data_IF_807862769796
#
_entry.id   IF_807862769796
#
_cell.length_a   1.000
_cell.length_b   1.000
_cell.length_c   1.000
_cell.angle_alpha   90.00
_cell.angle_beta   90.00
_cell.angle_gamma   90.00
#
_symmetry.space_group_name_H-M   'P 1'
#
loop_
_entity.id
_entity.type
_entity.pdbx_description
1 polymer ?
#
# COMPACT_ATOMS: atom_id res chain seq x y z
N UNK A 1 -24.01 -5.82 4.61
CA UNK A 1 -23.48 -6.98 5.48
C UNK A 1 -22.13 -6.09 4.87
N UNK A 2 -21.23 -6.32 6.26
CA UNK A 2 -19.75 -5.76 5.94
C UNK A 2 -18.94 -6.75 6.82
N UNK A 3 -17.70 -7.22 5.58
CA UNK A 3 -16.38 -7.90 6.05
C UNK A 3 -15.06 -6.87 6.37
N UNK A 4 -14.59 -6.65 7.39
CA UNK A 4 -13.70 -6.37 7.73
C UNK A 4 -12.33 -7.34 7.45
N UNK A 5 -11.86 -7.20 6.51
CA UNK A 5 -10.61 -8.07 6.69
C UNK A 5 -9.37 -7.55 7.26
N UNK A 6 -8.54 -8.39 7.96
CA UNK A 6 -7.39 -7.97 9.13
C UNK A 6 -8.10 -7.00 10.27
N UNK A 7 -9.01 -6.49 10.51
CA UNK A 7 -9.32 -5.94 11.79
C UNK A 7 -7.87 -5.21 12.64
N UNK A 8 -7.35 -4.69 12.17
CA UNK A 8 -6.30 -4.38 12.41
C UNK A 8 -6.18 -3.44 14.04
N UNK A 9 -6.60 -2.15 13.49
CA UNK A 9 -6.95 -1.13 15.05
C UNK A 9 -8.22 -1.49 15.37
N UNK A 10 -8.96 -2.32 14.31
CA UNK A 10 -10.84 -2.43 14.89
C UNK A 10 -11.16 -1.47 14.28
N UNK A 11 -10.69 -0.44 14.28
CA UNK A 11 -11.73 1.40 14.23
C UNK A 11 -12.55 0.61 12.71
N UNK A 12 -12.35 0.50 11.70
CA UNK A 12 -12.86 0.45 10.37
C UNK A 12 -14.20 -0.45 11.11
N UNK A 13 -14.12 -1.79 11.47
CA UNK A 13 -15.05 -2.36 12.50
C UNK A 13 -15.98 -2.00 13.12
N UNK A 14 -15.54 -0.50 14.03
CA UNK A 14 -16.28 -0.07 14.61
C UNK A 14 -17.09 1.20 13.96
N UNK A 15 -16.37 1.55 12.92
CA UNK A 15 -16.77 2.53 12.18
C UNK A 15 -18.24 2.01 11.32
N UNK A 16 -17.78 0.44 10.54
CA UNK A 16 -18.95 0.05 9.82
C UNK A 16 -19.90 0.00 11.35
N UNK A 17 -20.35 -0.41 12.04
CA UNK A 17 -21.28 -0.90 13.12
C UNK A 17 -21.99 0.87 13.11
N UNK A 18 -21.45 1.75 13.41
CA UNK A 18 -21.29 2.90 13.78
C UNK A 18 -22.06 3.80 12.61
N UNK A 19 -21.76 3.52 11.26
CA UNK A 19 -22.45 3.76 9.75
C UNK A 19 -24.18 2.94 9.72
N UNK A 20 -24.51 1.88 10.55
CA UNK A 20 -25.85 1.39 10.27
C UNK A 20 -25.40 -0.09 9.85
N UNK A 21 -24.40 -0.77 9.70
CA UNK A 21 -24.10 -1.62 8.81
C UNK A 21 -25.00 -2.52 9.79
N UNK A 22 -26.26 -3.66 9.16
CA UNK A 22 -27.05 -4.40 9.68
C UNK A 22 -26.09 -5.73 10.18
N UNK A 23 -24.91 -5.97 10.33
CA UNK A 23 -24.13 -7.12 10.04
C UNK A 23 -22.09 -6.85 9.80
N UNK A 24 -21.66 -6.70 10.75
CA UNK A 24 -20.11 -6.55 10.80
C UNK A 24 -19.57 -8.10 10.98
N UNK A 25 -18.95 -8.79 9.78
CA UNK A 25 -17.94 -9.81 10.06
C UNK A 25 -16.25 -9.12 10.29
N UNK A 26 -15.67 -9.43 11.52
CA UNK A 26 -14.47 -9.42 11.18
C UNK A 26 -13.68 -10.22 11.44
N UNK A 27 -12.20 -10.27 10.88
CA UNK A 27 -11.30 -11.46 10.79
C UNK A 27 -10.09 -10.72 11.19
N UNK A 28 -9.05 -11.54 11.39
CA UNK A 28 -7.59 -11.15 11.73
C UNK A 28 -7.72 -11.13 13.41
N UNK A 29 -7.52 -9.60 13.48
CA UNK A 29 -6.92 -9.91 15.40
C UNK A 29 -7.60 -10.22 15.83
N UNK A 30 -7.98 -10.96 17.00
CA UNK A 30 -8.56 -11.35 17.87
C UNK A 30 -8.63 -10.67 19.11
N UNK A 31 -7.24 -9.89 19.23
CA UNK A 31 -7.18 -9.10 20.53
C UNK A 31 -8.18 -7.71 20.25
N UNK A 32 -7.77 -7.30 18.92
CA UNK A 32 -8.48 -5.77 18.91
C UNK A 32 -10.27 -6.28 18.47
N UNK A 33 -10.25 -7.64 17.62
CA UNK A 33 -11.75 -7.50 17.85
C UNK A 33 -12.61 -7.23 19.11
N UNK A 34 -12.23 -8.04 20.60
CA UNK A 34 -12.16 -8.11 21.65
C UNK A 34 -12.51 -6.17 21.63
N UNK A 35 -11.86 -5.58 21.63
CA UNK A 35 -11.92 -4.13 21.68
C UNK A 35 -13.04 -3.34 21.49
N UNK A 36 -13.23 -3.83 20.12
CA UNK A 36 -14.77 -3.14 19.09
C UNK A 36 -15.97 -4.06 20.15
N UNK A 37 -15.77 -5.48 20.65
CA UNK A 37 -17.32 -5.90 20.81
C UNK A 37 -17.01 -5.26 22.09
N UNK A 38 -16.22 -4.73 23.39
CA UNK A 38 -16.18 -3.80 24.13
C UNK A 38 -16.60 -2.47 23.73
N UNK A 39 -15.86 -1.79 23.25
CA UNK A 39 -16.48 -0.69 22.80
C UNK A 39 -18.54 -0.48 22.29
N UNK A 40 -18.54 -1.70 22.13
CA UNK A 40 -20.18 -1.88 21.00
C UNK A 40 -20.93 -2.12 22.62
N UNK A 41 -20.40 -2.82 23.68
CA UNK A 41 -21.26 -3.44 25.05
C UNK A 41 -22.30 -2.04 25.39
N UNK A 42 -23.31 -2.58 25.53
CA UNK A 42 -24.45 -2.08 25.83
C UNK A 42 -25.19 -0.90 25.69
N UNK A 43 -24.90 -0.90 23.41
CA UNK A 43 -25.11 -0.47 22.56
C UNK A 43 -26.38 -1.12 22.08
N UNK A 44 -27.17 -0.27 21.75
CA UNK A 44 -28.16 -1.45 20.16
C UNK A 44 -27.46 -2.11 19.28
N UNK A 45 -26.24 -2.03 19.33
CA UNK A 45 -25.31 -2.16 18.17
C UNK A 45 -24.23 -3.56 18.51
N UNK A 46 -24.51 -4.03 19.96
CA UNK A 46 -23.62 -4.98 20.30
C UNK A 46 -23.59 -6.41 19.29
N UNK A 47 -25.06 -6.72 19.00
CA UNK A 47 -25.10 -7.84 17.94
C UNK A 47 -24.75 -7.57 16.90
N UNK A 48 -24.36 -6.43 16.63
CA UNK A 48 -23.81 -5.96 14.91
C UNK A 48 -23.01 -6.85 14.61
N UNK A 49 -21.54 -6.85 15.73
CA UNK A 49 -20.55 -7.46 15.43
C UNK A 49 -20.29 -8.55 15.88
N UNK A 50 -19.69 -9.64 14.75
CA UNK A 50 -18.89 -10.91 15.06
C UNK A 50 -17.34 -10.75 14.43
N UNK A 51 -17.09 -11.52 15.30
CA UNK A 51 -15.42 -11.70 14.66
C UNK A 51 -15.51 -13.38 14.95
N UNK A 52 -15.42 -13.75 14.16
CA UNK A 52 -15.20 -15.47 13.56
C UNK A 52 -13.27 -15.72 13.80
N UNK A 53 -13.24 -16.61 14.43
CA UNK A 53 -11.61 -16.73 14.88
C UNK A 53 -11.22 -17.79 13.93
N UNK A 54 -10.18 -17.27 13.48
CA UNK A 54 -9.05 -17.85 12.05
C UNK A 54 -8.57 -17.22 11.39
N UNK A 55 -8.00 -17.48 9.84
CA UNK A 55 -7.52 -16.74 8.50
C UNK A 55 -8.88 -16.87 8.00
N UNK A 56 -8.93 -15.17 6.96
CA UNK A 56 -10.19 -15.59 6.13
C UNK A 56 -10.45 -16.68 5.20
N UNK A 57 -9.23 -17.73 4.77
CA UNK A 57 -8.89 -18.50 3.88
C UNK A 57 -9.70 -19.55 4.71
N UNK A 58 -9.37 -20.19 6.11
CA UNK A 58 -10.10 -21.21 6.85
C UNK A 58 -11.25 -20.87 7.52
N UNK A 59 -11.88 -19.72 7.39
CA UNK A 59 -13.06 -19.49 8.31
C UNK A 59 -14.28 -20.08 7.45
N UNK A 60 -15.42 -19.82 7.94
CA UNK A 60 -16.90 -19.97 6.77
C UNK A 60 -17.46 -18.69 7.80
N UNK A 61 -18.14 -17.51 6.91
CA UNK A 61 -19.03 -16.80 7.33
C UNK A 61 -20.23 -17.15 7.24
N UNK A 62 -20.80 -16.78 8.51
CA UNK A 62 -22.53 -17.44 8.82
C UNK A 62 -23.30 -16.75 7.58
N UNK A 63 -22.67 -16.14 7.18
CA UNK A 63 -23.63 -15.45 5.65
C UNK A 63 -23.17 -16.64 4.13
N UNK A 64 -23.79 -15.94 3.30
CA UNK A 64 -22.95 -16.76 1.88
C UNK A 64 -22.03 -15.80 1.40
N UNK A 65 -22.33 -14.43 1.45
CA UNK A 65 -22.29 -13.20 0.61
C UNK A 65 -22.01 -12.20 1.68
N UNK A 66 -21.34 -10.91 1.53
CA UNK A 66 -21.25 -9.87 1.59
C UNK A 66 -21.75 -8.50 0.61
N UNK A 67 -22.02 -7.20 1.47
CA UNK A 67 -22.27 -6.41 0.17
C UNK A 67 -20.95 -5.38 -0.02
N UNK A 68 -19.92 -5.13 1.24
CA UNK A 68 -18.98 -4.42 1.14
C UNK A 68 -17.67 -5.04 2.03
N UNK A 69 -16.49 -4.92 1.55
CA UNK A 69 -15.14 -5.18 2.07
C UNK A 69 -14.90 -3.85 2.74
N UNK A 70 -14.13 -3.74 3.64
CA UNK A 70 -13.34 -2.55 4.61
C UNK A 70 -12.03 -3.39 4.48
N UNK A 71 -11.01 -2.62 4.60
CA UNK A 71 -9.77 -3.61 4.93
C UNK A 71 -8.64 -2.15 4.71
N UNK A 72 -7.80 -2.48 6.08
CA UNK A 72 -6.29 -1.47 5.94
C UNK A 72 -5.28 -2.77 5.33
N UNK A 73 -5.39 -2.66 4.14
CA UNK A 73 -4.96 -3.65 3.27
C UNK A 73 -3.42 -3.38 2.73
N UNK A 74 -3.54 -2.30 2.47
CA UNK A 74 -1.45 -1.82 1.78
C UNK A 74 -0.66 -1.93 2.73
N UNK A 75 0.40 -1.95 2.28
CA UNK A 75 2.00 -2.44 3.15
C UNK A 75 2.91 -1.07 2.92
N UNK A 76 3.72 -1.04 3.55
CA UNK A 76 4.95 -0.77 3.05
C UNK A 76 5.49 -0.87 1.66
N UNK A 77 5.67 0.27 1.07
CA UNK A 77 6.05 -0.44 -0.42
C UNK A 77 5.23 -0.72 -1.45
N UNK A 78 3.83 -0.71 -0.37
CA UNK A 78 2.22 -1.38 -1.56
C UNK A 78 2.15 -3.10 -1.10
N UNK A 79 3.43 -3.79 -0.97
CA UNK A 79 3.08 -4.90 -0.54
C UNK A 79 3.83 -5.65 0.82
N UNK A 80 4.57 -4.87 1.48
CA UNK A 80 4.99 -5.73 2.53
C UNK A 80 4.37 -5.36 3.63
N UNK A 81 4.28 -6.49 4.61
CA UNK A 81 3.19 -6.36 5.54
C UNK A 81 1.71 -5.90 5.14
N UNK A 82 1.03 -5.96 3.96
CA UNK A 82 0.02 -6.25 3.46
C UNK A 82 -0.80 -7.54 3.12
N UNK A 83 -2.26 -6.63 3.42
CA UNK A 83 -3.19 -7.97 3.04
C UNK A 83 -3.66 -8.22 1.98
N UNK A 84 -2.98 -8.08 1.07
CA UNK A 84 -3.86 -7.90 -0.18
C UNK A 84 -4.11 -9.70 -0.56
N UNK A 85 -3.45 -10.45 -0.20
CA UNK A 85 -4.07 -11.19 -0.80
C UNK A 85 -4.87 -12.11 -0.31
N UNK A 86 -5.44 -11.60 0.92
CA UNK A 86 -6.71 -12.14 1.76
C UNK A 86 -7.66 -11.46 1.41
N UNK A 87 -7.69 -10.09 1.41
CA UNK A 87 -8.63 -9.46 0.51
C UNK A 87 -9.20 -9.50 -1.04
N UNK A 88 -7.94 -9.93 -1.52
CA UNK A 88 -8.42 -10.60 -2.73
C UNK A 88 -9.10 -11.83 -2.81
N UNK A 89 -8.35 -12.69 -1.96
CA UNK A 89 -9.54 -14.04 -1.20
C UNK A 89 -10.78 -13.61 -1.13
N UNK A 90 -11.10 -12.94 0.08
CA UNK A 90 -12.67 -12.45 0.62
C UNK A 90 -13.20 -12.12 -0.13
N UNK A 91 -12.55 -11.38 -1.42
CA UNK A 91 -13.31 -10.86 -2.34
C UNK A 91 -13.82 -11.75 -3.23
N UNK A 92 -13.17 -12.65 -4.10
CA UNK A 92 -13.63 -13.72 -4.83
C UNK A 92 -14.91 -14.79 -4.06
N UNK A 93 -14.41 -14.78 -3.22
CA UNK A 93 -15.19 -16.07 -2.14
C UNK A 93 -16.30 -15.09 -1.41
N UNK A 94 -16.57 -14.05 -1.12
CA UNK A 94 -17.73 -13.43 0.12
C UNK A 94 -18.18 -12.22 -0.60
N UNK A 95 -17.71 -11.36 -1.83
CA UNK A 95 -18.13 -10.48 -2.01
C UNK A 95 -19.44 -10.59 -3.18
N UNK A 96 -20.38 -10.03 -2.80
CA UNK A 96 -21.57 -9.80 -4.36
C UNK A 96 -21.23 -9.19 -5.58
N UNK A 97 -21.34 -9.71 -6.49
CA UNK A 97 -21.37 -8.49 -7.52
C UNK A 97 -21.85 -7.34 -7.65
N UNK A 98 -20.96 -6.54 -7.86
CA UNK A 98 -21.33 -5.24 -7.72
C UNK A 98 -20.68 -4.60 -6.54
N UNK A 99 -20.52 -5.30 -5.34
CA UNK A 99 -20.43 -5.11 -4.21
C UNK A 99 -18.78 -3.72 -4.16
N UNK A 100 -18.46 -3.54 -2.56
CA UNK A 100 -17.69 -2.35 -2.54
C UNK A 100 -16.30 -3.10 -1.72
N UNK A 101 -15.57 -2.25 -2.20
CA UNK A 101 -13.75 -2.42 -1.37
C UNK A 101 -13.99 -1.29 -1.17
N UNK A 102 -13.48 -1.24 0.18
CA UNK A 102 -13.00 0.46 0.77
C UNK A 102 -11.68 0.55 1.78
N UNK A 103 -10.54 1.05 1.15
CA UNK A 103 -9.74 1.62 -0.23
C UNK A 103 -10.07 0.53 -1.11
N UNK A 104 -10.51 0.79 -2.26
CA UNK A 104 -10.66 -0.36 -3.58
C UNK A 104 -9.18 0.33 -4.45
N UNK A 105 -8.42 1.37 -4.76
CA UNK A 105 -7.52 1.58 -5.53
C UNK A 105 -6.41 2.29 -4.34
N UNK A 106 -5.42 1.42 -4.88
CA UNK A 106 -3.84 2.14 -4.79
C UNK A 106 -3.00 2.49 -5.90
N UNK A 107 -2.45 3.39 -5.76
CA UNK A 107 -1.73 4.03 -6.84
C UNK A 107 0.27 4.29 -5.90
N UNK A 108 0.56 3.41 -6.93
CA UNK A 108 2.06 3.75 -6.61
C UNK A 108 3.11 4.49 -7.36
N UNK A 109 3.42 5.33 -6.70
CA UNK A 109 4.51 6.55 -7.35
C UNK A 109 5.72 6.54 -7.03
N UNK A 110 6.28 6.77 -7.82
CA UNK A 110 8.31 6.58 -7.90
C UNK A 110 8.91 8.02 -8.15
N UNK A 111 9.66 8.49 -6.54
CA UNK A 111 10.97 10.00 -6.89
C UNK A 111 12.12 9.54 -7.25
N UNK A 112 12.77 10.50 -7.56
CA UNK A 112 14.64 10.90 -7.11
C UNK A 112 14.57 11.64 -6.20
N UNK A 113 15.23 10.94 -5.00
CA UNK A 113 15.66 12.07 -3.79
C UNK A 113 16.73 12.63 -3.78
N UNK A 114 17.91 12.86 -2.82
CA UNK A 114 18.88 13.54 -2.01
C UNK A 114 19.14 13.23 -1.13
N UNK A 115 20.22 13.17 -0.84
CA UNK A 115 21.05 13.31 0.90
C UNK A 115 19.79 12.14 2.02
N UNK A 116 19.65 11.37 1.51
CA UNK A 116 18.51 10.88 2.71
C UNK A 116 20.05 9.83 3.67
N UNK A 117 19.72 10.07 4.99
CA UNK A 117 20.54 9.36 5.74
C UNK A 117 20.45 7.54 5.52
N UNK A 118 21.84 7.14 5.77
CA UNK A 118 22.03 5.80 5.37
C UNK A 118 22.37 5.23 6.39
N UNK A 119 21.57 3.79 6.18
CA UNK A 119 22.14 2.85 7.64
C UNK A 119 22.79 1.70 7.24
N UNK A 120 23.81 1.39 8.23
CA UNK A 120 24.03 -0.33 8.51
C UNK A 120 23.66 -1.07 9.71
N UNK A 121 23.69 -2.38 8.89
CA UNK A 121 23.17 -3.36 9.95
C UNK A 121 24.45 -3.82 10.26
N UNK A 122 24.57 -3.40 11.66
CA UNK A 122 25.91 -3.72 12.06
C UNK A 122 26.02 -5.39 12.93
N UNK A 123 24.68 -6.52 12.91
CA UNK A 123 24.60 -7.66 12.74
C UNK A 123 25.43 -8.22 12.01
N UNK A 124 25.46 -7.75 10.52
CA UNK A 124 25.76 -8.00 8.79
C UNK A 124 26.23 -7.95 8.32
N UNK A 125 27.01 -6.40 8.66
CA UNK A 125 27.94 -5.75 8.52
C UNK A 125 27.78 -4.92 7.12
N UNK A 126 26.57 -4.94 7.03
CA UNK A 126 26.34 -4.67 5.37
C UNK A 126 25.23 -2.97 5.28
N UNK A 127 25.42 -2.58 3.97
CA UNK A 127 24.59 -0.96 3.64
C UNK A 127 22.96 -1.40 3.65
N UNK A 128 22.30 -0.75 4.41
CA UNK A 128 20.93 -1.18 4.20
C UNK A 128 20.49 -0.55 3.03
N UNK A 129 19.62 -1.09 1.81
CA UNK A 129 19.39 -1.12 0.41
C UNK A 129 18.12 -0.29 0.24
N UNK A 130 17.30 -0.89 1.59
CA UNK A 130 15.91 -0.19 1.65
C UNK A 130 15.39 -0.08 3.22
N UNK A 131 14.80 1.51 3.30
CA UNK A 131 13.82 1.55 4.42
C UNK A 131 12.72 2.37 4.32
N UNK A 132 12.04 2.41 5.69
CA UNK A 132 10.55 2.63 5.55
C UNK A 132 10.48 4.25 6.77
N UNK A 133 10.50 5.17 6.07
CA UNK A 133 11.13 6.40 6.61
C UNK A 133 10.68 7.63 6.07
N UNK A 134 10.36 8.62 7.28
CA UNK A 134 10.02 9.94 6.73
C UNK A 134 11.24 10.83 6.26
N UNK A 135 10.56 10.60 4.81
CA UNK A 135 11.20 11.70 4.03
C UNK A 135 10.98 13.42 3.70
N UNK A 136 12.04 14.12 4.04
CA UNK A 136 11.55 15.37 3.88
C UNK A 136 11.48 15.67 2.61
N UNK A 137 9.86 16.50 2.01
CA UNK A 137 10.04 17.42 0.53
C UNK A 137 10.83 17.94 -0.05
N UNK A 138 11.86 18.28 0.87
CA UNK A 138 12.58 19.13 0.38
C UNK A 138 14.10 18.75 -0.35
N UNK A 139 14.09 17.23 -0.21
CA UNK A 139 14.88 16.12 -0.42
C UNK A 139 14.78 16.04 -1.98
N UNK A 140 12.97 16.19 -2.59
CA UNK A 140 12.47 15.74 -3.66
C UNK A 140 13.37 16.56 -4.77
N UNK A 141 14.01 15.34 -6.02
CA UNK A 141 14.79 15.94 -6.93
C UNK A 141 14.31 15.60 -8.37
N UNK A 142 12.69 14.73 -8.32
CA UNK A 142 12.43 14.66 -9.62
C UNK A 142 10.63 15.04 -9.52
N UNK A 143 9.92 15.05 -10.44
CA UNK A 143 8.53 14.70 -10.45
C UNK A 143 7.92 13.30 -9.82
N UNK A 144 6.83 12.90 -9.82
CA UNK A 144 6.22 11.78 -9.45
C UNK A 144 5.85 10.94 -10.55
N UNK A 145 6.34 9.79 -10.89
CA UNK A 145 6.24 8.65 -12.33
C UNK A 145 5.42 7.62 -11.54
N UNK A 146 4.28 7.40 -12.00
CA UNK A 146 2.93 6.22 -11.70
C UNK A 146 3.46 4.91 -12.05
N UNK A 147 3.89 4.35 -11.35
CA UNK A 147 4.49 2.68 -12.13
C UNK A 147 3.04 2.01 -11.87
N UNK A 148 2.28 2.12 -10.73
CA UNK A 148 0.60 1.07 -11.27
C UNK A 148 0.20 1.57 -10.39
N UNK A 149 -1.12 1.51 -10.79
CA UNK A 149 -2.89 1.31 -10.10
C UNK A 149 -2.97 -0.06 -9.62
N UNK A 150 -3.32 -0.43 -8.50
CA UNK A 150 -3.93 -0.93 -8.23
C UNK A 150 -5.41 -1.00 -7.91
N UNK A 151 -6.51 -1.97 -8.55
CA UNK A 151 -7.73 -2.00 -8.91
C UNK A 151 -8.32 -3.01 -7.77
N UNK A 152 -8.47 -3.06 -6.95
CA UNK A 152 -9.37 -4.61 -5.83
C UNK A 152 -9.96 -4.87 -7.01
N UNK A 153 -10.80 -4.31 -7.77
CA UNK A 153 -12.11 -5.04 -7.97
C UNK A 153 -11.86 -5.83 -9.11
N UNK A 154 -10.66 -5.92 -9.56
CA UNK A 154 -10.53 -6.29 -11.23
C UNK A 154 -9.30 -7.23 -11.61
N UNK A 155 -8.05 -6.35 -10.06
CA UNK A 155 -6.75 -7.48 -9.86
C UNK A 155 -7.17 -9.27 -10.03
N UNK A 156 -6.44 -9.86 -10.94
CA UNK A 156 -5.63 -11.08 -10.50
C UNK A 156 -4.87 -11.14 -9.96
N UNK A 157 -4.90 -12.19 -8.86
CA UNK A 157 -4.33 -13.60 -7.98
C UNK A 157 -2.93 -13.60 -8.91
N UNK A 158 -2.71 -14.08 -9.81
CA UNK A 158 -1.93 -14.77 -10.28
C UNK A 158 -0.46 -13.37 -11.64
N UNK A 159 -1.33 -12.35 -11.03
CA UNK A 159 -0.10 -11.11 -11.79
C UNK A 159 0.55 -10.67 -11.51
N UNK A 160 1.95 -11.28 -12.44
CA UNK A 160 3.03 -10.92 -11.70
C UNK A 160 2.69 -9.00 -11.57
N UNK A 161 3.37 -8.80 -10.24
CA UNK A 161 2.66 -7.73 -9.50
C UNK A 161 3.33 -6.08 -10.50
N UNK A 162 4.61 -6.25 -10.32
CA UNK A 162 5.41 -5.18 -11.16
C UNK A 162 6.24 -5.55 -11.76
N UNK A 163 6.28 -5.32 -12.87
CA UNK A 163 8.17 -5.29 -13.97
C UNK A 163 7.65 -4.20 -15.12
N UNK A 164 8.22 -2.86 -14.70
CA UNK A 164 7.82 -2.07 -15.58
C UNK A 164 9.31 -1.22 -15.75
N UNK A 165 9.11 -0.60 -17.12
CA UNK A 165 10.22 0.61 -17.05
C UNK A 165 9.61 2.43 -16.94
N UNK A 166 10.25 2.98 -16.51
CA UNK A 166 9.80 4.40 -16.09
C UNK A 166 10.69 5.57 -16.25
N UNK A 167 10.22 6.94 -16.35
CA UNK A 167 11.00 8.27 -16.70
C UNK A 167 10.21 9.00 -15.82
N UNK A 168 11.43 9.60 -15.09
CA UNK A 168 11.49 10.79 -14.32
C UNK A 168 12.33 11.96 -14.52
N UNK A 169 11.38 13.08 -14.55
CA UNK A 169 11.57 14.53 -15.06
C UNK A 169 12.47 15.29 -13.75
N UNK A 170 13.92 15.55 -13.51
CA UNK A 170 13.90 16.10 -12.99
C UNK A 170 13.39 17.84 -12.24
N UNK A 171 13.21 18.07 -11.05
CA UNK A 171 13.05 19.23 -10.66
C UNK A 171 14.18 20.58 -10.28
N UNK A 172 15.45 19.82 -10.15
CA UNK A 172 16.52 21.06 -9.96
C UNK A 172 17.42 19.89 -10.38
N UNK A 173 18.69 20.98 -10.50
CA UNK A 173 19.93 20.58 -10.44
C UNK A 173 20.99 19.64 -9.45
N UNK A 174 21.47 18.80 -8.86
CA UNK A 174 22.03 17.98 -7.81
C UNK A 174 22.32 16.33 -7.87
N UNK A 175 22.51 15.69 -7.01
CA UNK A 175 22.56 14.33 -7.08
C UNK A 175 21.09 13.97 -6.81
N UNK A 176 21.22 12.66 -7.36
CA UNK A 176 19.53 11.70 -7.25
C UNK A 176 20.91 10.56 -6.82
N UNK A 177 20.32 9.97 -5.40
CA UNK A 177 21.03 9.10 -4.60
C UNK A 177 20.23 7.96 -4.03
N UNK A 178 19.23 8.19 -4.12
CA UNK A 178 18.02 7.18 -3.65
C UNK A 178 16.50 7.45 -4.51
N UNK A 179 16.17 6.27 -4.83
CA UNK A 179 14.29 6.65 -5.11
C UNK A 179 13.51 6.34 -4.03
N UNK A 180 12.33 7.26 -3.74
CA UNK A 180 11.50 7.38 -3.08
C UNK A 180 9.98 6.71 -3.46
N UNK A 181 9.58 5.42 -2.98
CA UNK A 181 7.95 5.12 -3.19
C UNK A 181 7.01 5.67 -2.35
N UNK A 182 5.96 6.32 -3.04
CA UNK A 182 5.05 6.26 -1.92
C UNK A 182 3.99 6.41 -3.06
N UNK A 183 2.51 6.03 -2.28
CA UNK A 183 0.93 6.32 -2.55
C UNK A 183 0.05 6.50 -2.47
N UNK A 184 -0.52 6.44 -3.17
CA UNK A 184 -2.49 7.68 -2.85
C UNK A 184 -3.16 6.42 -3.26
N UNK A 185 -3.97 6.61 -2.03
CA UNK A 185 -5.32 5.45 -1.82
C UNK A 185 -6.06 6.46 -2.11
N UNK A 186 -7.38 5.33 -2.63
CA UNK A 186 -8.91 5.92 -3.37
C UNK A 186 -9.84 4.76 -3.40
N UNK A 187 -11.08 5.67 -2.88
CA UNK A 187 -12.22 4.48 -2.85
C UNK A 187 -13.25 4.80 -4.28
N UNK A 188 -14.05 3.99 -5.14
CA UNK A 188 -14.78 4.21 -5.88
C UNK A 188 -16.27 4.33 -4.93
N UNK A 189 -17.02 5.01 -5.42
CA UNK A 189 -18.49 5.85 -4.39
C UNK A 189 -19.79 4.72 -5.75
N UNK A 190 -20.80 4.97 -5.29
CA UNK A 190 -21.58 3.93 -5.94
C UNK A 190 -21.87 4.71 -6.97
N UNK A 191 -21.63 6.31 -7.22
CA UNK A 191 -21.95 6.38 -8.58
C UNK A 191 -21.25 6.65 -9.57
N UNK A 192 -19.87 6.06 -9.05
CA UNK A 192 -19.03 5.71 -9.90
C UNK A 192 -17.41 6.75 -9.40
N UNK A 193 -17.20 7.83 -8.90
CA UNK A 193 -16.42 9.05 -8.55
C UNK A 193 -15.63 8.50 -7.62
N UNK A 194 -14.79 8.90 -8.26
CA UNK A 194 -13.50 8.37 -7.43
C UNK A 194 -13.12 9.36 -6.16
N UNK A 195 -13.21 8.90 -5.29
CA UNK A 195 -12.30 9.55 -3.50
C UNK A 195 -11.28 9.42 -3.59
N UNK A 196 -10.56 9.97 -3.32
CA UNK A 196 -9.09 10.47 -2.95
C UNK A 196 -9.34 10.22 -1.68
N UNK A 197 -9.02 8.99 -0.54
CA UNK A 197 -8.66 9.15 0.81
C UNK A 197 -7.46 9.70 1.63
N UNK A 198 -6.34 9.45 1.16
CA UNK A 198 -5.48 9.71 1.19
C UNK A 198 -4.36 9.53 0.57
N UNK A 199 -2.78 10.52 0.83
CA UNK A 199 -1.46 9.82 0.13
C UNK A 199 -0.47 10.17 1.27
N UNK A 200 0.55 9.24 1.07
CA UNK A 200 1.80 9.15 2.13
C UNK A 200 2.60 10.00 1.66
N UNK A 201 2.46 10.57 0.79
CA UNK A 201 3.57 11.69 -0.41
C UNK A 201 4.03 12.51 0.75
N UNK A 202 5.76 12.40 0.83
CA UNK A 202 6.21 13.65 2.02
C UNK A 202 5.92 14.98 1.75
N UNK A 203 4.94 15.37 0.83
CA UNK A 203 4.45 16.90 0.83
C UNK A 203 3.14 16.47 1.82
N UNK A 204 2.24 15.45 1.59
CA UNK A 204 0.77 15.48 2.46
C UNK A 204 1.29 15.34 3.89
N UNK A 205 0.36 14.99 4.60
CA UNK A 205 0.30 14.61 6.31
C UNK A 205 0.96 14.07 6.54
N UNK A 206 1.49 13.45 7.42
CA UNK A 206 2.31 12.16 7.87
C UNK A 206 1.31 10.93 8.17
N UNK A 207 1.71 9.63 7.30
CA UNK A 207 0.93 8.67 8.09
C UNK A 207 2.02 7.49 8.42
N UNK A 208 1.23 6.60 9.44
CA UNK A 208 2.18 5.64 9.74
C UNK A 208 2.96 4.64 8.99
N UNK A 209 2.74 4.54 7.60
CA UNK A 209 2.98 4.05 6.30
C UNK A 209 4.35 4.54 5.99
N UNK A 210 4.28 5.82 6.68
CA UNK A 210 5.98 6.18 6.33
C UNK A 210 6.11 6.56 4.70
N UNK A 211 7.35 6.37 4.16
CA UNK A 211 7.69 6.68 2.38
C UNK A 211 8.67 4.94 2.44
N UNK A 212 9.05 4.78 1.18
CA UNK A 212 9.80 3.45 1.65
C UNK A 212 10.70 3.57 0.54
N UNK A 213 12.01 4.24 0.73
CA UNK A 213 13.28 4.84 0.14
C UNK A 213 14.12 3.40 -0.19
N UNK A 214 14.83 3.46 -1.47
CA UNK A 214 15.12 2.60 -1.80
C UNK A 214 16.78 3.27 -2.57
N UNK A 215 17.80 2.91 -1.94
CA UNK A 215 19.18 3.48 -2.36
C UNK A 215 20.05 3.16 -3.44
N UNK A 216 20.24 3.73 -4.05
CA UNK A 216 21.02 3.87 -5.57
C UNK A 216 22.49 4.33 -5.23
N UNK A 217 23.29 2.69 -5.12
CA UNK A 217 24.69 3.04 -4.09
C UNK A 217 25.43 3.23 -5.45
N UNK A 218 25.92 2.18 -6.57
CA UNK A 218 26.65 2.78 -7.44
C UNK A 218 26.17 3.58 -8.62
N UNK A 219 24.19 3.51 -8.82
CA UNK A 219 23.85 4.06 -9.78
C UNK A 219 23.10 5.55 -9.38
N UNK A 220 24.20 6.22 -8.49
CA UNK A 220 24.12 7.32 -8.35
C UNK A 220 24.06 8.35 -9.06
N UNK A 221 23.32 9.83 -9.35
CA UNK A 221 23.38 10.49 -10.73
C UNK A 221 23.96 11.84 -10.43
N UNK A 222 24.68 12.40 -11.19
CA UNK A 222 24.55 13.62 -11.12
C UNK A 222 23.48 14.51 -12.60
N UNK A 223 23.07 15.14 -11.68
CA UNK A 223 21.83 15.71 -12.69
C UNK A 223 21.23 17.02 -13.09
N UNK A 224 20.77 17.67 -14.19
CA UNK A 224 20.71 19.00 -14.27
C UNK A 224 19.43 19.29 -14.34
N UNK A 225 18.78 20.27 -13.53
CA UNK A 225 17.21 20.87 -14.08
C UNK A 225 16.63 20.54 -15.16
N UNK A 226 15.85 19.38 -15.54
CA UNK A 226 14.88 19.12 -16.09
C UNK A 226 15.28 17.73 -17.46
N UNK A 227 16.44 17.51 -17.27
CA UNK A 227 17.07 16.21 -16.83
C UNK A 227 16.10 14.88 -16.76
N UNK A 228 15.89 14.20 -18.00
CA UNK A 228 15.32 12.97 -18.10
C UNK A 228 15.79 11.50 -17.61
N UNK A 229 15.83 11.07 -16.81
CA UNK A 229 15.86 9.57 -16.07
C UNK A 229 15.32 8.71 -16.65
N UNK A 230 15.90 7.84 -17.20
CA UNK A 230 15.24 6.06 -17.05
C UNK A 230 15.58 5.47 -15.90
N UNK A 231 14.42 4.23 -15.82
CA UNK A 231 14.89 3.22 -14.81
C UNK A 231 13.72 1.93 -14.95
N UNK A 232 14.35 0.91 -14.32
CA UNK A 232 13.37 -0.41 -14.36
C UNK A 232 13.26 -0.40 -13.34
N UNK A 233 11.70 -0.74 -12.91
CA UNK A 233 11.29 -1.13 -11.46
C UNK A 233 10.82 -2.59 -11.41
N UNK A 234 10.96 -3.27 -10.42
CA UNK A 234 10.20 -4.79 -10.46
C UNK A 234 9.74 -4.65 -8.76
N UNK A 235 8.79 -5.10 -8.60
CA UNK A 235 7.92 -5.52 -7.23
C UNK A 235 6.95 -7.03 -7.18
N UNK A 236 7.42 -7.65 -6.63
CA UNK A 236 7.25 -9.20 -7.15
C UNK A 236 7.12 -10.05 -5.30
N UNK A 237 5.97 -10.27 -5.02
CA UNK A 237 5.50 -11.10 -3.89
C UNK A 237 6.59 -12.36 -4.11
N UNK A 238 7.27 -12.71 -2.73
CA UNK A 238 7.84 -13.34 -2.83
C UNK A 238 8.94 -14.41 -1.24
N UNK A 239 7.87 -15.68 -1.36
CA UNK A 239 8.09 -16.45 0.20
C UNK A 239 9.66 -16.41 0.59
N UNK A 240 10.53 -16.19 -0.09
CA UNK A 240 11.86 -16.04 0.01
C UNK A 240 13.00 -14.78 0.75
N UNK A 241 12.08 -13.59 0.23
CA UNK A 241 12.21 -12.41 0.61
C UNK A 241 11.77 -12.53 1.99
N UNK A 242 13.01 -11.30 2.46
CA UNK A 242 12.87 -11.12 3.70
C UNK A 242 11.70 -10.55 4.36
N UNK A 243 10.91 -9.64 3.24
CA UNK A 243 9.61 -9.14 3.42
C UNK A 243 8.42 -9.55 3.16
N UNK A 244 8.35 -10.67 2.37
CA UNK A 244 7.65 -11.71 1.55
C UNK A 244 7.49 -10.64 0.17
N UNK A 245 8.33 -9.77 0.26
CA UNK A 245 8.10 -8.77 -1.05
C UNK A 245 9.95 -8.75 -1.57
N UNK A 246 10.20 -8.61 -2.86
CA UNK A 246 11.35 -8.78 -3.39
C UNK A 246 10.93 -7.37 -4.40
N UNK A 247 12.03 -6.08 -4.50
CA UNK A 247 11.98 -4.65 -5.11
C UNK A 247 13.43 -5.12 -5.81
N UNK A 248 13.37 -4.56 -7.16
CA UNK A 248 14.34 -3.84 -7.88
C UNK A 248 14.64 -2.93 -8.28
N UNK A 249 15.24 -2.06 -8.82
CA UNK A 249 15.48 -0.72 -8.90
C UNK A 249 17.29 -0.59 -9.94
N UNK A 250 16.81 -0.19 -10.88
CA UNK A 250 17.88 0.13 -11.70
C UNK A 250 18.13 1.54 -12.56
N UNK A 251 18.68 2.25 -12.09
CA UNK A 251 17.98 4.09 -12.81
C UNK A 251 19.30 4.43 -13.95
N UNK A 252 18.89 4.86 -15.03
CA UNK A 252 20.18 5.21 -15.90
C UNK A 252 19.79 7.07 -16.56
N UNK A 253 20.69 7.71 -17.02
CA UNK A 253 20.88 8.92 -17.68
C UNK A 253 20.18 8.70 -19.33
N UNK A 254 19.43 9.40 -19.85
CA UNK A 254 19.09 9.35 -21.05
C UNK A 254 19.98 10.54 -21.45
N UNK A 255 20.54 9.89 -22.24
CA UNK A 255 21.59 10.49 -23.35
C UNK A 255 21.22 10.24 -24.47
N UNK A 256 20.70 11.94 -24.74
CA UNK A 256 20.02 11.81 -26.48
C UNK A 256 20.75 11.79 -27.34
N UNK A 257 21.04 10.58 -28.67
CA UNK A 257 22.24 10.24 -29.63
C UNK A 257 21.93 11.70 -30.17
N UNK A 258 22.60 12.77 -29.89
CA UNK A 258 23.19 13.60 -31.00
C UNK A 258 23.63 13.07 -32.45
N UNK A 259 22.18 12.25 -33.24
CA UNK A 259 22.76 12.32 -34.38
C UNK A 259 22.82 14.28 -35.02
#
# INVERSE_FOLDING_TARGET
>A
IVLDVGCRSGLLSYLACEAGAARVYAVGNPTTARYVTKALAGSEKAEVFLAPRGDISQIRLPCAKVDIIVSEWMGYGLLADSLYLQVTYARDKYLVPGGYIIPSHVSLYIRGICGHPRHVDEENECTVQMVDEYVDASTLMTHKYLLKTVDLKVVNKDEEFIKTQFKLRTLKSGIVDACLLHMEVASVGVDGTVQKLFSNSPEKLRTYMKQTVLFLDEDSMEVTERDTLGGRFSLVLSNYAPRGVEYSLAMYKYIPYNL
#
